data_IF_258283453555
#
_entry.id   IF_258283453555
#
_cell.length_a   1.000
_cell.length_b   1.000
_cell.length_c   1.000
_cell.angle_alpha   90.00
_cell.angle_beta   90.00
_cell.angle_gamma   90.00
#
_symmetry.space_group_name_H-M   'P 1'
#
loop_
_entity.id
_entity.type
_entity.pdbx_description
1 polymer ?
#
# COMPACT_ATOMS: atom_id res chain seq x y z
N UNK A 1 -4.58 -17.32 -0.26
CA UNK A 1 -4.12 -16.72 0.64
C UNK A 1 -2.69 -16.44 0.98
N UNK A 2 -1.96 -15.36 0.45
CA UNK A 2 -0.94 -14.77 0.84
C UNK A 2 -0.82 -14.28 2.04
N UNK A 3 0.75 -15.15 2.88
CA UNK A 3 0.71 -15.42 4.20
C UNK A 3 1.81 -13.97 4.53
N UNK A 4 1.94 -13.34 5.13
CA UNK A 4 2.99 -12.70 5.90
C UNK A 4 4.60 -13.70 5.88
N UNK A 5 4.37 -14.65 6.09
CA UNK A 5 5.99 -15.22 5.92
C UNK A 5 6.00 -15.81 4.12
N UNK A 6 5.07 -15.60 3.29
CA UNK A 6 5.08 -15.47 2.13
C UNK A 6 5.55 -14.16 1.23
N UNK A 7 5.50 -13.40 2.21
CA UNK A 7 5.89 -12.05 1.61
C UNK A 7 6.99 -11.35 2.09
N UNK A 8 7.16 -11.52 2.91
CA UNK A 8 8.70 -11.58 3.81
C UNK A 8 10.09 -11.20 3.21
N UNK A 9 10.39 -12.16 2.15
CA UNK A 9 11.30 -12.78 1.18
C UNK A 9 11.13 -11.84 0.21
N UNK A 10 10.44 -10.91 -0.41
CA UNK A 10 9.77 -10.05 -1.30
C UNK A 10 10.96 -8.86 -1.12
N UNK A 11 12.09 -8.55 -2.25
CA UNK A 11 12.64 -7.40 -2.27
C UNK A 11 12.77 -5.88 -1.80
N UNK A 12 11.25 -5.73 -2.17
CA UNK A 12 10.42 -4.47 -1.72
C UNK A 12 10.04 -4.31 -0.30
N UNK A 13 9.76 -5.58 0.54
CA UNK A 13 9.48 -5.68 1.52
C UNK A 13 10.81 -5.43 2.52
N UNK A 14 11.71 -6.57 2.12
CA UNK A 14 12.97 -6.26 2.72
C UNK A 14 13.59 -5.02 2.83
N UNK A 15 13.56 -4.26 1.35
CA UNK A 15 13.59 -2.73 1.31
C UNK A 15 13.00 -1.91 2.47
N UNK A 16 11.51 -1.88 2.27
CA UNK A 16 10.91 -1.37 3.55
C UNK A 16 11.05 -1.32 4.84
N UNK A 17 11.28 -2.88 5.33
CA UNK A 17 11.27 -3.30 6.80
C UNK A 17 12.92 -2.58 6.96
N UNK A 18 14.17 -2.64 6.22
CA UNK A 18 15.25 -1.61 6.50
C UNK A 18 14.93 -0.31 6.50
N UNK A 19 14.34 0.15 5.33
CA UNK A 19 14.14 1.32 5.03
C UNK A 19 13.45 2.25 6.21
N UNK A 20 12.07 1.67 6.86
CA UNK A 20 11.13 2.26 8.11
C UNK A 20 11.68 1.79 9.72
N UNK A 21 12.71 0.69 9.69
CA UNK A 21 13.19 0.46 10.43
C UNK A 21 12.56 -0.96 11.03
N UNK A 22 11.48 -1.52 10.59
CA UNK A 22 10.90 -2.74 11.12
C UNK A 22 11.08 -3.61 11.44
N UNK A 23 12.38 -3.95 11.12
CA UNK A 23 13.38 -5.19 11.97
C UNK A 23 13.43 -5.21 13.31
N UNK A 24 13.68 -4.18 13.04
CA UNK A 24 13.90 -3.30 15.39
C UNK A 24 12.39 -3.73 16.19
N UNK A 25 11.52 -3.59 15.23
CA UNK A 25 9.80 -3.93 16.13
C UNK A 25 9.86 -5.26 16.48
N UNK A 26 8.76 -4.97 17.38
CA UNK A 26 8.21 -6.21 18.44
C UNK A 26 7.89 -7.03 16.92
N UNK A 27 7.81 -8.87 17.27
CA UNK A 27 7.57 -9.75 15.85
C UNK A 27 5.74 -9.71 16.14
N UNK A 28 4.81 -9.35 16.79
CA UNK A 28 4.06 -8.88 17.05
C UNK A 28 3.33 -7.71 16.17
N UNK A 29 3.52 -6.39 16.08
CA UNK A 29 3.62 -5.46 15.00
C UNK A 29 4.28 -6.15 14.24
N UNK A 30 5.15 -6.48 13.51
CA UNK A 30 6.03 -6.91 12.39
C UNK A 30 5.01 -8.03 11.63
N UNK A 31 4.39 -8.89 12.25
CA UNK A 31 3.27 -10.22 11.68
C UNK A 31 2.09 -9.13 11.09
N UNK A 32 1.59 -8.53 12.47
CA UNK A 32 0.61 -7.47 11.44
C UNK A 32 0.50 -6.72 10.44
N UNK A 33 1.68 -6.17 10.46
CA UNK A 33 2.11 -4.72 9.40
C UNK A 33 1.77 -5.98 7.85
N UNK A 34 2.79 -6.78 7.96
CA UNK A 34 3.10 -8.05 6.97
C UNK A 34 1.41 -8.77 6.53
N UNK A 35 0.86 -9.04 7.53
CA UNK A 35 -0.75 -9.88 7.16
C UNK A 35 -1.73 -8.48 6.16
N UNK A 36 -1.29 -7.39 7.28
CA UNK A 36 -1.90 -6.45 6.26
C UNK A 36 -1.86 -6.13 4.84
N UNK A 37 -0.22 -6.50 4.51
CA UNK A 37 0.37 -6.18 3.02
C UNK A 37 0.02 -7.18 1.99
N UNK A 38 0.13 -8.59 2.91
CA UNK A 38 -0.13 -9.91 2.27
C UNK A 38 -1.74 -10.23 1.82
N UNK A 39 -2.68 -9.88 2.80
CA UNK A 39 -4.08 -9.52 2.47
C UNK A 39 -4.09 -8.31 1.36
N UNK A 40 -3.71 -6.83 1.35
CA UNK A 40 -3.90 -6.59 0.07
C UNK A 40 -3.46 -6.88 -0.94
N UNK A 41 -2.25 -7.72 -1.41
CA UNK A 41 -1.68 -8.43 -2.18
C UNK A 41 -2.59 -9.47 -3.16
N UNK A 42 -3.40 -10.47 -1.80
CA UNK A 42 -4.36 -11.36 -2.32
C UNK A 42 -5.27 -10.34 -3.44
N UNK A 43 -5.81 -9.29 -2.39
CA UNK A 43 -6.94 -8.63 -3.04
C UNK A 43 -6.73 -7.71 -4.72
N UNK A 44 -5.48 -7.40 -5.08
CA UNK A 44 -4.97 -7.07 -5.81
C UNK A 44 -4.50 -7.98 -7.00
N UNK A 45 -4.45 -9.17 -6.81
CA UNK A 45 -3.41 -10.77 -6.68
C UNK A 45 -2.66 -10.18 -7.94
N UNK A 46 -1.55 -9.51 -6.78
CA UNK A 46 -0.21 -8.75 -6.92
C UNK A 46 0.83 -9.58 -5.77
N UNK A 47 1.83 -9.73 -6.14
CA UNK A 47 2.78 -9.87 -4.78
C UNK A 47 3.70 -8.30 -5.26
N UNK A 48 4.18 -8.10 -3.86
CA UNK A 48 4.30 -6.49 -2.95
C UNK A 48 5.26 -6.11 -4.60
N UNK A 49 6.31 -6.86 -5.24
CA UNK A 49 7.03 -6.28 -6.03
C UNK A 49 6.00 -5.65 -7.58
N UNK A 50 5.27 -6.72 -7.83
CA UNK A 50 4.34 -5.92 -9.07
C UNK A 50 3.64 -4.87 -8.41
N UNK A 51 3.02 -4.82 -7.36
CA UNK A 51 2.33 -3.31 -6.82
C UNK A 51 3.40 -2.14 -6.93
N UNK A 52 4.38 -2.38 -6.48
CA UNK A 52 5.63 -1.26 -7.06
C UNK A 52 5.93 -1.17 -8.37
N UNK A 53 6.08 -2.60 -8.97
CA UNK A 53 6.18 -2.14 -10.36
C UNK A 53 4.73 -1.13 -10.79
N UNK A 54 4.03 -1.97 -10.72
CA UNK A 54 2.85 -1.13 -11.32
C UNK A 54 2.53 0.16 -11.57
N UNK A 55 3.24 0.99 -10.57
CA UNK A 55 2.79 2.72 -10.60
C UNK A 55 4.38 2.84 -11.39
N UNK A 56 5.30 2.44 -11.82
CA UNK A 56 5.95 2.76 -13.06
C UNK A 56 5.57 2.44 -14.24
N UNK A 57 5.92 3.58 -15.43
CA UNK A 57 5.66 3.09 -16.50
C UNK A 57 6.70 3.75 -17.33
N UNK A 58 6.91 3.24 -18.93
CA UNK A 58 8.22 3.83 -19.29
C UNK A 58 7.77 5.02 -20.67
N UNK A 59 7.78 5.97 -20.95
CA UNK A 59 7.72 6.57 -22.09
C UNK A 59 8.34 5.95 -23.11
N UNK A 60 7.14 6.04 -24.29
CA UNK A 60 7.58 5.32 -25.11
C UNK A 60 8.17 5.78 -26.18
N UNK A 61 8.77 7.04 -26.15
CA UNK A 61 9.84 7.85 -26.92
C UNK A 61 10.98 7.48 -26.53
N UNK A 62 11.39 7.44 -24.86
CA UNK A 62 12.66 8.12 -24.91
C UNK A 62 12.89 6.34 -23.70
N UNK A 63 12.12 5.53 -23.33
CA UNK A 63 12.16 4.62 -22.74
C UNK A 63 11.89 4.85 -21.37
N UNK A 64 12.45 6.07 -20.63
CA UNK A 64 12.30 6.71 -19.52
C UNK A 64 11.17 6.24 -18.80
N UNK A 65 11.95 5.54 -17.78
CA UNK A 65 10.75 5.41 -16.53
C UNK A 65 10.13 6.42 -15.64
N UNK A 66 8.82 6.80 -15.45
CA UNK A 66 8.40 7.41 -14.56
C UNK A 66 7.02 7.08 -13.60
N UNK A 67 6.83 7.65 -12.57
CA UNK A 67 5.88 7.59 -11.47
C UNK A 67 4.77 7.70 -12.80
N UNK A 68 3.33 6.98 -12.30
CA UNK A 68 2.17 7.30 -12.68
C UNK A 68 1.45 7.95 -11.99
N UNK A 69 0.47 9.15 -12.45
CA UNK A 69 -0.12 9.61 -11.58
C UNK A 69 -1.89 9.13 -11.78
N UNK A 70 -2.06 8.41 -12.76
CA UNK A 70 -3.13 7.07 -12.71
C UNK A 70 -2.87 5.92 -11.84
N UNK A 71 -1.61 5.53 -12.40
CA UNK A 71 -1.49 4.08 -11.06
C UNK A 71 -1.84 4.41 -9.69
N UNK A 72 -1.42 5.56 -9.46
CA UNK A 72 -1.26 6.27 -8.06
C UNK A 72 -2.84 6.14 -7.26
N UNK A 73 -3.64 6.56 -8.45
CA UNK A 73 -4.87 6.96 -8.05
C UNK A 73 -5.71 5.87 -7.96
N UNK A 74 -5.41 4.80 -9.07
CA UNK A 74 -5.86 3.18 -8.56
C UNK A 74 -5.48 2.87 -7.46
N UNK A 75 -4.22 2.84 -7.19
CA UNK A 75 -3.99 2.23 -5.67
C UNK A 75 -4.02 3.16 -4.86
N UNK A 76 -4.89 3.99 -4.54
CA UNK A 76 -5.64 4.34 -3.59
C UNK A 76 -6.86 3.51 -3.63
N UNK A 77 -7.45 3.51 -4.58
CA UNK A 77 -8.69 2.99 -4.65
C UNK A 77 -9.13 2.09 -4.16
N UNK A 78 -7.79 0.82 -4.54
CA UNK A 78 -7.59 -0.41 -4.37
C UNK A 78 -7.53 -0.40 -2.66
N UNK A 79 -6.44 0.60 -2.47
CA UNK A 79 -6.87 0.99 -0.84
C UNK A 79 -8.21 0.91 -0.12
N UNK A 80 -8.69 1.83 -0.66
CA UNK A 80 -10.10 2.04 -0.08
C UNK A 80 -10.88 1.19 -0.21
N UNK A 81 -11.11 0.51 -1.49
CA UNK A 81 -11.16 -1.03 -1.14
C UNK A 81 -11.27 -2.04 -0.15
N UNK A 82 -10.06 -1.93 -0.16
CA UNK A 82 -9.56 -2.79 0.86
C UNK A 82 -10.16 -2.74 2.22
N UNK A 83 -9.80 -1.50 2.43
CA UNK A 83 -10.41 -0.76 4.01
C UNK A 83 -11.84 -1.30 3.94
N UNK A 84 -12.81 -1.25 3.20
CA UNK A 84 -14.12 -1.48 3.31
C UNK A 84 -14.42 -3.01 3.05
N UNK A 85 -13.73 -3.51 1.98
CA UNK A 85 -13.44 -5.14 2.19
C UNK A 85 -13.07 -5.83 3.63
N UNK A 86 -12.70 -5.39 4.70
CA UNK A 86 -11.89 -5.67 5.63
C UNK A 86 -12.95 -5.33 6.44
N UNK A 87 -14.00 -4.26 6.00
CA UNK A 87 -15.18 -3.49 7.06
C UNK A 87 -14.03 -2.85 8.40
N UNK A 88 -13.13 -2.08 8.34
CA UNK A 88 -12.14 -1.45 9.13
C UNK A 88 -12.90 0.01 8.99
N UNK A 89 -13.03 0.26 10.18
CA UNK A 89 -13.58 1.81 10.62
C UNK A 89 -12.97 3.21 11.29
N UNK A 90 -12.58 4.08 11.15
CA UNK A 90 -12.44 5.54 12.38
C UNK A 90 -10.73 5.27 12.12
N UNK A 91 -9.94 4.91 12.99
CA UNK A 91 -8.69 5.07 13.47
C UNK A 91 -8.02 3.65 12.89
N UNK A 92 -8.84 2.51 12.94
CA UNK A 92 -8.16 1.12 12.20
C UNK A 92 -8.06 1.10 10.59
N UNK A 93 -9.17 1.77 10.40
CA UNK A 93 -9.24 2.44 8.87
C UNK A 93 -8.15 3.50 8.41
N UNK A 94 -7.49 4.36 9.40
CA UNK A 94 -6.69 5.12 8.80
C UNK A 94 -5.46 4.28 9.28
N UNK A 95 -4.99 3.51 9.89
CA UNK A 95 -3.71 2.94 10.53
C UNK A 95 -3.41 1.66 9.15
N UNK A 96 -4.06 0.79 9.35
CA UNK A 96 -4.30 -0.27 8.27
C UNK A 96 -3.87 0.10 6.49
N UNK A 97 -4.65 1.29 6.40
CA UNK A 97 -4.59 2.06 5.10
C UNK A 97 -3.17 2.88 4.91
N UNK A 98 -2.55 2.90 5.61
CA UNK A 98 -1.23 3.86 6.11
C UNK A 98 -0.03 2.76 6.72
N UNK A 99 -0.05 1.45 6.88
CA UNK A 99 0.50 0.33 6.54
C UNK A 99 0.88 0.04 4.81
N UNK A 100 -0.03 0.02 3.87
CA UNK A 100 0.02 0.00 2.56
C UNK A 100 0.63 1.02 1.93
N UNK A 101 0.33 2.67 2.19
CA UNK A 101 0.70 3.66 1.89
C UNK A 101 2.43 3.91 2.13
N UNK A 102 2.30 3.44 3.96
CA UNK A 102 4.33 2.81 3.87
C UNK A 102 4.75 2.43 3.10
N UNK A 103 4.32 1.33 3.22
CA UNK A 103 4.95 0.22 2.29
C UNK A 103 5.72 0.62 0.92
N UNK A 104 4.47 1.57 0.26
CA UNK A 104 4.89 1.95 -1.05
C UNK A 104 5.60 3.25 -1.12
N UNK A 105 5.69 4.35 -0.10
CA UNK A 105 6.25 5.56 -0.31
C UNK A 105 7.29 5.11 0.60
N UNK A 106 7.80 4.18 0.76
CA UNK A 106 9.03 3.64 1.31
C UNK A 106 9.76 3.09 -0.10
N UNK A 107 8.99 2.60 -0.93
CA UNK A 107 9.48 1.86 -1.96
C UNK A 107 9.93 3.04 -3.23
N UNK A 108 9.42 4.20 -2.99
CA UNK A 108 9.58 5.20 -4.18
C UNK A 108 8.45 5.62 -4.78
N UNK A 109 7.23 5.42 -4.27
CA UNK A 109 5.89 5.75 -4.68
C UNK A 109 5.14 6.71 -3.73
N UNK A 110 5.23 7.90 -3.77
CA UNK A 110 4.92 9.03 -3.21
C UNK A 110 3.03 9.22 -3.24
N UNK A 111 2.41 8.34 -2.12
CA UNK A 111 1.23 8.59 -2.58
C UNK A 111 0.61 9.04 -0.72
N UNK A 112 -1.03 9.32 -1.07
CA UNK A 112 -0.92 9.87 0.35
C UNK A 112 -2.99 9.83 -0.07
N UNK A 113 -3.28 9.72 1.40
CA UNK A 113 -4.93 9.09 0.96
C UNK A 113 -5.60 10.51 0.48
N UNK A 114 -6.76 10.66 0.56
CA UNK A 114 -7.50 11.85 0.60
C UNK A 114 -7.59 12.57 1.70
N UNK A 115 -7.46 13.69 1.30
CA UNK A 115 -7.27 14.83 2.35
C UNK A 115 -9.25 14.63 2.56
N UNK A 116 -9.24 14.60 3.96
CA UNK A 116 -10.95 14.44 4.16
C UNK A 116 -11.17 15.81 4.36
N UNK A 117 -11.91 15.66 2.67
CA UNK A 117 -12.54 17.13 2.48
C UNK A 117 -13.94 16.90 3.91
N UNK A 118 -14.61 17.96 4.35
CA UNK A 118 -15.49 17.41 5.08
C UNK A 118 -16.69 17.49 3.85
N UNK A 119 -17.31 16.28 3.43
CA UNK A 119 -18.48 16.58 2.76
C UNK A 119 -19.36 17.53 3.19
N UNK A 120 -19.67 18.81 2.53
CA UNK A 120 -20.83 19.31 2.58
C UNK A 120 -22.17 18.43 2.71
N UNK A 121 -22.70 18.39 3.69
CA UNK A 121 -24.05 18.06 4.39
C UNK A 121 -25.10 18.09 2.96
N UNK A 122 -25.43 17.13 2.66
CA UNK A 122 -26.19 17.39 1.09
C UNK A 122 -27.69 17.68 1.87
N UNK A 123 -28.32 18.67 1.92
CA UNK A 123 -29.35 18.77 2.53
C UNK A 123 -30.50 18.10 2.91
N UNK A 124 -30.39 18.73 4.39
CA UNK A 124 -31.89 18.58 5.36
C UNK A 124 -32.98 19.78 4.91
#
# INVERSE_FOLDING_TARGET
MTTAADIRDADTVRHWFASAKHDGAPDDYQERILGVLAGFSDLTGKTPDELVAFCFLRKKDTGKRFLSVKRRVQMNEWIDEYVAQEGWQGKDAVVNANVVRGFLIHNGIAIGGQVWRKRPAKDA
#
